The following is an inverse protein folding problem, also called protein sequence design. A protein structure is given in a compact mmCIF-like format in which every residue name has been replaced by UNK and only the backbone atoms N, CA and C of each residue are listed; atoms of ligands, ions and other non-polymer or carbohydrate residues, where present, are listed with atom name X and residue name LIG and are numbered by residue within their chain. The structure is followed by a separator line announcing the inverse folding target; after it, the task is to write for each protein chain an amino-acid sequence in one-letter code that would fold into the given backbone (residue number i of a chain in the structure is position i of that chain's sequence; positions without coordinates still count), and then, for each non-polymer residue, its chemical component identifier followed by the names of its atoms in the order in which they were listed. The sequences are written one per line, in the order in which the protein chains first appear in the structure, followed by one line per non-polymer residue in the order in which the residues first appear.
data_IF_798076423325
#
_entry.id   IF_798076423325
#
_cell.length_a   1.000
_cell.length_b   1.000
_cell.length_c   1.000
_cell.angle_alpha   90.00
_cell.angle_beta   90.00
_cell.angle_gamma   90.00
#
_symmetry.space_group_name_H-M   'P 1'
#
loop_
_entity.id
_entity.type
_entity.pdbx_description
1 polymer ?
#
# COMPACT_ATOMS: atom_id res chain seq x y z
N UNK A 1 -13.97 -0.99 9.09
CA UNK A 1 -12.95 -0.07 8.54
C UNK A 1 -13.07 0.29 7.18
N UNK A 2 -13.47 1.09 6.61
CA UNK A 2 -13.44 1.98 5.09
C UNK A 2 -12.46 2.09 4.72
N UNK A 3 -13.02 1.99 2.97
CA UNK A 3 -11.16 1.71 1.82
C UNK A 3 -10.85 3.34 2.30
N UNK A 4 -11.98 4.27 2.60
CA UNK A 4 -11.59 5.68 3.01
C UNK A 4 -10.62 5.91 3.95
N UNK A 5 -10.86 5.24 5.13
CA UNK A 5 -10.36 5.07 6.06
C UNK A 5 -8.42 4.63 5.94
N UNK A 6 -8.61 3.40 5.47
CA UNK A 6 -7.26 2.68 5.08
C UNK A 6 -6.23 3.69 3.99
N UNK A 7 -7.24 4.43 3.09
CA UNK A 7 -6.25 5.06 1.92
C UNK A 7 -5.58 6.37 2.94
N UNK A 8 -6.72 6.82 3.55
CA UNK A 8 -5.92 7.62 4.81
C UNK A 8 -4.66 7.73 5.59
N UNK A 9 -4.93 6.22 5.87
CA UNK A 9 -3.60 5.95 6.69
C UNK A 9 -2.73 5.76 5.72
N UNK A 10 -2.65 5.14 4.78
CA UNK A 10 -1.70 5.34 3.71
C UNK A 10 -1.39 6.81 3.63
N UNK A 11 -2.29 7.19 3.57
CA UNK A 11 -1.27 9.16 2.68
C UNK A 11 -0.60 9.16 3.96
N UNK A 12 -0.85 9.20 5.04
CA UNK A 12 -0.25 9.53 6.65
C UNK A 12 1.58 8.86 6.42
N UNK A 13 1.64 7.70 5.84
CA UNK A 13 2.62 6.95 6.46
C UNK A 13 3.92 7.64 5.25
N UNK A 14 5.05 7.60 5.80
CA UNK A 14 5.99 8.20 5.37
C UNK A 14 6.51 7.06 3.95
N UNK A 15 7.14 7.73 3.26
CA UNK A 15 7.61 6.79 1.79
C UNK A 15 8.14 5.30 2.18
N UNK A 16 9.07 5.49 3.04
CA UNK A 16 9.62 3.85 3.26
C UNK A 16 8.38 3.49 4.06
N UNK A 17 7.81 3.40 4.96
CA UNK A 17 6.59 3.02 5.63
C UNK A 17 5.57 2.43 4.23
N UNK A 18 5.22 3.04 3.52
CA UNK A 18 4.53 2.66 2.53
C UNK A 18 5.15 1.60 1.62
N UNK A 19 6.45 1.71 1.41
CA UNK A 19 7.26 0.68 0.40
C UNK A 19 7.55 -0.75 1.17
N UNK A 20 7.51 -0.36 2.63
CA UNK A 20 7.86 -1.50 3.35
C UNK A 20 6.63 -2.62 3.32
N UNK A 21 5.50 -1.76 3.58
CA UNK A 21 4.17 -2.11 3.81
C UNK A 21 4.19 -3.25 2.58
N UNK A 22 4.24 -2.06 0.96
CA UNK A 22 3.71 -3.05 -0.13
C UNK A 22 4.93 -4.38 -0.26
N UNK A 23 6.11 -4.36 0.26
CA UNK A 23 7.00 -5.50 0.08
C UNK A 23 6.29 -6.67 0.52
N UNK A 24 5.70 -6.43 1.90
CA UNK A 24 5.53 -7.17 3.17
C UNK A 24 3.97 -7.78 2.27
N UNK A 25 2.95 -7.22 1.73
CA UNK A 25 1.78 -7.81 1.48
C UNK A 25 2.10 -8.42 0.42
N UNK A 26 2.76 -8.17 -0.91
CA UNK A 26 3.43 -8.90 -1.70
C UNK A 26 3.93 -10.65 -1.83
N UNK A 27 4.62 -10.16 -0.59
CA UNK A 27 5.42 -11.41 0.28
C UNK A 27 4.63 -12.03 0.41
N UNK A 28 3.38 -11.44 1.51
CA UNK A 28 2.10 -12.66 1.82
C UNK A 28 1.79 -13.61 0.86
N UNK A 29 1.18 -12.86 -0.24
CA UNK A 29 0.71 -13.00 -1.46
C UNK A 29 1.02 -14.15 -2.36
N UNK A 30 1.96 -14.27 -2.45
CA UNK A 30 3.20 -15.24 -2.65
C UNK A 30 3.19 -16.78 -1.59
N UNK A 31 2.67 -16.32 -0.77
CA UNK A 31 2.45 -17.44 0.38
C UNK A 31 1.19 -17.70 0.08
N UNK A 32 0.31 -17.23 -0.25
CA UNK A 32 -1.23 -17.63 -0.47
C UNK A 32 -2.41 -16.85 0.49
N UNK A 33 -1.12 -15.73 0.96
CA UNK A 33 -2.36 -14.51 1.95
C UNK A 33 -2.72 -13.93 0.78
N UNK A 34 -4.14 -13.43 0.52
CA UNK A 34 -4.42 -12.40 -0.44
C UNK A 34 -5.19 -11.15 0.34
N UNK A 35 -4.44 -10.08 0.05
CA UNK A 35 -5.23 -8.46 0.87
C UNK A 35 -4.88 -7.71 -0.51
N UNK A 36 -6.10 -8.12 -1.18
CA UNK A 36 -5.80 -6.99 -3.26
C UNK A 36 -5.63 -5.98 -2.36
N UNK A 37 -7.08 -5.48 -1.51
CA UNK A 37 -7.39 -3.83 -1.43
C UNK A 37 -5.94 -3.77 -1.19
N UNK A 38 -5.35 -3.63 -0.09
CA UNK A 38 -3.94 -2.86 0.56
C UNK A 38 -3.15 -3.28 -0.42
N UNK A 39 -2.64 -4.28 -1.31
CA UNK A 39 -2.26 -3.98 -2.24
C UNK A 39 -1.98 -3.07 -3.44
N UNK A 40 -3.34 -2.65 -4.00
CA UNK A 40 -4.15 -1.83 -4.80
C UNK A 40 -3.63 -0.56 -3.93
N UNK A 41 -4.25 -0.40 -2.62
CA UNK A 41 -4.43 0.87 -1.79
C UNK A 41 -2.20 1.12 -1.99
N UNK A 42 -1.56 0.47 -1.99
CA UNK A 42 -0.46 0.63 -1.33
C UNK A 42 0.34 1.11 -2.84
N UNK A 43 -0.24 0.54 -3.73
CA UNK A 43 0.41 0.62 -5.24
C UNK A 43 0.17 1.91 -5.86
N UNK A 44 -1.18 2.26 -5.85
CA UNK A 44 -1.74 3.37 -5.79
C UNK A 44 -1.21 4.66 -5.68
N UNK A 45 -0.56 4.41 -4.32
CA UNK A 45 0.20 5.42 -3.62
C UNK A 45 1.39 5.92 -3.51
N UNK A 46 2.14 4.54 -3.69
CA UNK A 46 3.74 4.85 -4.34
C UNK A 46 3.33 5.05 -5.70
N UNK A 47 2.61 4.84 -6.46
CA UNK A 47 2.78 5.27 -7.91
C UNK A 47 1.99 6.71 -8.29
N UNK A 48 1.37 7.18 -7.26
CA UNK A 48 1.13 8.95 -7.25
C UNK A 48 2.03 9.13 -6.66
N UNK A 49 3.04 9.00 -5.64
CA UNK A 49 3.85 9.48 -5.19
C UNK A 49 5.40 9.98 -6.68
N UNK A 50 5.45 8.68 -7.14
CA UNK A 50 6.43 9.00 -8.08
C UNK A 50 6.24 10.03 -9.21
N UNK A 51 5.10 9.77 -9.45
CA UNK A 51 4.16 11.10 -10.54
C UNK A 51 4.52 12.34 -10.13
N UNK A 52 4.87 12.72 -9.11
CA UNK A 52 4.96 13.56 -8.13
C UNK A 52 6.36 14.43 -8.26
N UNK A 53 7.26 14.03 -9.27
CA UNK A 53 9.14 13.88 -9.60
C UNK A 53 8.95 14.45 -10.63
#
# INVERSE_FOLDING_TARGET
MTIAELRLSIEQMSESEVQTQYDQYRSLQSKGVRDEIMIILLEDELYKRTELF
#
